data_IF_308349189561
#
_entry.id   IF_308349189561
#
_cell.length_a   1.000
_cell.length_b   1.000
_cell.length_c   1.000
_cell.angle_alpha   90.00
_cell.angle_beta   90.00
_cell.angle_gamma   90.00
#
_symmetry.space_group_name_H-M   'P 1'
#
loop_
_entity.id
_entity.type
_entity.pdbx_description
1 polymer ?
#
# COMPACT_ATOMS: atom_id res chain seq x y z
N UNK A 1 9.09 19.13 -7.57
CA UNK A 1 8.40 18.11 -7.27
C UNK A 1 6.80 18.38 -8.21
N UNK A 2 6.64 18.30 -9.23
CA UNK A 2 5.89 18.42 -10.35
C UNK A 2 4.33 17.73 -10.34
N UNK A 3 4.66 16.66 -9.60
CA UNK A 3 3.58 15.80 -9.70
C UNK A 3 3.28 14.59 -8.23
N UNK A 4 3.39 15.84 -7.14
CA UNK A 4 2.57 14.93 -6.17
C UNK A 4 1.27 14.16 -6.42
N UNK A 5 1.06 13.44 -7.05
CA UNK A 5 -0.06 12.85 -7.51
C UNK A 5 -1.28 12.68 -6.99
N UNK A 6 -2.27 13.73 -6.74
CA UNK A 6 -3.14 14.10 -6.13
C UNK A 6 -3.76 13.02 -5.64
N UNK A 7 -4.19 11.77 -5.94
CA UNK A 7 -4.41 10.12 -5.18
C UNK A 7 -3.67 9.41 -4.12
N UNK A 8 -2.54 10.10 -4.60
CA UNK A 8 -1.33 9.63 -3.02
C UNK A 8 -1.89 10.63 -2.50
N UNK A 9 -1.84 11.67 -1.88
CA UNK A 9 -2.40 13.22 -1.09
C UNK A 9 -3.62 12.52 -0.65
N UNK A 10 -4.31 12.15 -1.28
CA UNK A 10 -6.25 11.56 -0.72
C UNK A 10 -5.77 10.16 -0.25
N UNK A 11 -4.93 9.60 -0.77
CA UNK A 11 -4.85 8.13 -0.01
C UNK A 11 -3.85 8.23 1.12
N UNK A 12 -2.95 9.11 1.48
CA UNK A 12 -2.77 9.62 2.99
C UNK A 12 -3.54 10.28 3.68
N UNK A 13 -4.25 11.14 3.27
CA UNK A 13 -5.42 11.78 4.18
C UNK A 13 -6.59 10.87 4.43
N UNK A 14 -6.87 10.11 3.80
CA UNK A 14 -7.52 8.86 4.39
C UNK A 14 -6.92 8.00 5.36
N UNK A 15 -5.85 8.09 4.95
CA UNK A 15 -4.78 7.42 6.22
C UNK A 15 -4.70 8.03 7.50
N UNK A 16 -4.61 8.66 7.68
CA UNK A 16 -4.41 9.80 8.63
C UNK A 16 -5.98 9.86 9.54
N UNK A 17 -7.07 10.38 8.45
CA UNK A 17 -8.66 10.63 9.03
C UNK A 17 -8.70 9.15 9.47
N UNK A 18 -8.45 8.16 8.92
CA UNK A 18 -8.87 6.22 9.62
C UNK A 18 -7.75 6.39 11.33
N UNK A 19 -6.56 6.56 11.02
CA UNK A 19 -5.58 6.60 12.26
C UNK A 19 -6.17 7.36 13.25
N UNK A 20 -6.27 9.14 13.08
CA UNK A 20 -6.73 9.76 13.91
C UNK A 20 -7.72 10.75 14.66
N UNK A 21 -8.47 10.22 13.76
CA UNK A 21 -10.17 10.26 14.14
C UNK A 21 -10.71 8.98 14.68
N UNK A 22 -10.50 7.92 14.01
CA UNK A 22 -11.66 7.15 14.01
C UNK A 22 -11.25 6.02 15.10
N UNK A 23 -9.58 6.09 15.29
CA UNK A 23 -9.39 4.84 16.55
C UNK A 23 -9.17 5.75 17.92
N UNK A 24 -9.34 6.56 18.33
CA UNK A 24 -9.19 6.91 19.91
C UNK A 24 -10.57 6.72 20.68
N UNK A 25 -12.29 6.99 19.41
CA UNK A 25 -12.96 6.45 20.35
C UNK A 25 -12.98 4.90 20.37
N UNK A 26 -12.34 4.33 19.25
CA UNK A 26 -12.32 3.06 20.55
C UNK A 26 -10.89 2.76 21.72
N UNK A 27 -10.15 3.52 21.59
CA UNK A 27 -9.28 3.36 22.72
C UNK A 27 -10.25 3.95 23.92
N UNK A 28 -11.07 4.89 23.87
CA UNK A 28 -11.98 5.45 25.15
C UNK A 28 -12.88 4.24 25.45
N UNK A 29 -13.92 4.00 24.76
CA UNK A 29 -14.73 2.52 24.86
C UNK A 29 -14.39 0.94 25.18
N UNK A 30 -12.69 0.98 24.82
CA UNK A 30 -12.03 -0.58 26.04
C UNK A 30 -11.56 0.43 27.17
N UNK A 31 -11.29 1.58 27.28
CA UNK A 31 -10.40 2.12 28.72
C UNK A 31 -9.12 1.27 28.64
N UNK A 32 -8.29 1.46 27.30
CA UNK A 32 -7.38 0.39 27.27
C UNK A 32 -6.65 0.95 27.88
N UNK A 33 -6.29 2.72 27.80
CA UNK A 33 -5.45 3.29 28.71
C UNK A 33 -6.05 4.25 29.70
N UNK A 34 -6.33 4.10 30.50
CA UNK A 34 -6.45 4.92 31.87
C UNK A 34 -5.60 5.57 32.89
N UNK A 35 -6.07 6.98 33.15
CA UNK A 35 -5.49 7.47 34.31
C UNK A 35 -5.86 6.82 35.82
N UNK A 36 -4.37 6.58 36.38
CA UNK A 36 -4.97 5.95 37.81
C UNK A 36 -4.70 6.99 38.97
N UNK A 37 -5.60 7.27 39.23
CA UNK A 37 -5.50 8.60 40.68
C UNK A 37 -4.47 8.62 41.75
N UNK A 38 -4.56 7.21 42.14
CA UNK A 38 -3.66 6.85 43.35
C UNK A 38 -2.50 7.04 43.40
N UNK A 39 -1.85 6.14 42.09
CA UNK A 39 -0.71 6.07 42.07
C UNK A 39 0.20 7.18 41.32
N UNK A 40 -0.84 8.34 40.68
CA UNK A 40 -0.89 9.06 39.74
C UNK A 40 0.31 8.77 37.87
N UNK A 41 -0.03 7.38 37.91
CA UNK A 41 0.36 6.06 36.47
C UNK A 41 -0.94 6.22 35.33
N UNK A 42 -0.09 6.16 34.37
CA UNK A 42 -1.16 5.73 33.23
C UNK A 42 -0.91 3.95 33.37
N UNK A 43 -1.95 3.80 32.98
CA UNK A 43 -2.11 2.10 33.43
C UNK A 43 -3.40 1.69 31.48
N UNK A 44 -2.62 0.43 31.98
CA UNK A 44 -3.43 -0.20 30.72
C UNK A 44 -4.32 -1.79 30.87
N UNK A 45 -5.49 -1.85 30.66
CA UNK A 45 -6.85 -2.98 30.41
C UNK A 45 -6.29 -4.01 29.46
N UNK A 46 -5.46 -3.59 28.76
CA UNK A 46 -5.27 -4.58 27.44
C UNK A 46 -4.30 -4.40 26.57
N UNK A 47 -3.16 -4.80 27.59
CA UNK A 47 -1.70 -4.62 26.39
C UNK A 47 -1.58 -5.10 25.39
N UNK A 48 -2.45 -6.28 24.97
CA UNK A 48 -2.50 -7.13 23.91
C UNK A 48 -2.84 -6.26 22.81
N UNK A 49 -3.82 -5.45 23.10
CA UNK A 49 -5.10 -5.04 22.08
C UNK A 49 -3.88 -3.43 21.56
N UNK A 50 -3.85 -3.00 22.57
CA UNK A 50 -2.44 -1.34 22.70
C UNK A 50 -0.97 -1.77 21.39
N UNK A 51 -1.05 -3.01 21.99
CA UNK A 51 -0.12 -3.29 21.44
C UNK A 51 -0.02 -3.54 19.75
N UNK A 52 -1.22 -4.21 19.57
CA UNK A 52 -1.55 -4.69 17.76
C UNK A 52 -2.04 -3.24 17.51
N UNK A 53 -2.41 -2.29 17.79
CA UNK A 53 -2.98 -0.76 17.79
C UNK A 53 -1.53 -0.05 17.39
N UNK A 54 -0.74 0.06 18.12
CA UNK A 54 0.76 0.66 17.70
C UNK A 54 0.96 -0.13 16.78
N UNK A 55 1.19 -1.12 16.49
CA UNK A 55 1.63 -2.17 14.95
C UNK A 55 0.93 -1.40 13.83
N UNK A 56 0.00 -1.59 13.75
CA UNK A 56 -1.16 -1.36 12.72
C UNK A 56 -0.63 0.12 12.55
N UNK A 57 -1.08 1.33 13.66
CA UNK A 57 -0.43 2.70 13.19
C UNK A 57 0.80 2.77 12.80
N UNK A 58 2.31 2.20 13.27
CA UNK A 58 3.11 1.87 12.85
C UNK A 58 3.55 1.96 10.93
N UNK A 59 2.65 0.59 10.89
CA UNK A 59 2.47 0.19 9.23
C UNK A 59 1.73 1.03 8.64
N UNK A 60 0.47 2.23 8.95
CA UNK A 60 0.19 3.08 8.16
C UNK A 60 0.57 4.38 8.13
N UNK A 61 1.52 4.42 9.42
CA UNK A 61 2.42 5.65 9.11
C UNK A 61 3.70 5.48 7.84
N UNK A 62 4.04 4.37 8.13
CA UNK A 62 5.01 4.03 6.68
C UNK A 62 4.48 3.89 5.72
N UNK A 63 3.23 3.09 5.36
CA UNK A 63 3.14 3.14 4.26
C UNK A 63 2.47 4.58 3.46
N UNK A 64 2.00 5.59 4.42
CA UNK A 64 1.90 6.87 4.23
C UNK A 64 3.41 7.76 3.70
N UNK A 65 4.05 7.71 4.60
CA UNK A 65 5.57 8.06 3.97
C UNK A 65 6.37 7.53 2.55
N UNK A 66 6.10 5.84 2.60
CA UNK A 66 6.49 5.45 1.34
C UNK A 66 5.60 5.85 0.07
N UNK A 67 4.03 6.42 0.47
CA UNK A 67 3.32 6.86 -0.40
C UNK A 67 3.93 8.53 -0.90
N UNK A 68 4.32 8.99 0.10
CA UNK A 68 4.63 10.57 0.10
C UNK A 68 6.08 10.88 -0.47
N UNK A 69 7.05 9.74 -0.24
CA UNK A 69 8.34 9.44 -0.82
C UNK A 69 8.94 8.48 -1.78
N UNK A 70 7.83 8.72 -3.19
CA UNK A 70 8.47 7.44 -3.72
C UNK A 70 9.74 7.52 -4.04
N UNK A 71 10.55 6.30 -4.52
CA UNK A 71 11.94 5.61 -4.71
C UNK A 71 12.57 6.84 -5.76
N UNK A 72 11.39 7.57 -6.91
CA UNK A 72 11.95 8.47 -8.14
C UNK A 72 12.45 9.44 -7.37
N UNK A 73 11.68 10.01 -6.02
CA UNK A 73 12.28 11.75 -5.41
C UNK A 73 13.87 11.08 -5.49
N UNK A 74 14.73 12.08 -5.82
CA UNK A 74 16.34 11.86 -5.76
C UNK A 74 16.79 12.06 -4.47
N UNK A 75 16.62 12.91 -3.78
CA UNK A 75 16.40 13.42 -2.06
C UNK A 75 15.29 13.54 -0.91
N UNK A 76 15.94 12.93 -0.11
CA UNK A 76 14.94 13.69 0.79
C UNK A 76 15.49 13.94 1.73
N UNK A 77 15.27 15.62 2.21
CA UNK A 77 15.80 16.55 3.34
C UNK A 77 15.24 16.04 4.22
N UNK A 78 15.16 15.62 5.47
CA UNK A 78 14.91 15.72 6.83
C UNK A 78 15.04 17.38 7.14
N UNK A 79 13.51 17.22 7.71
CA UNK A 79 13.29 18.32 8.57
C UNK A 79 14.15 18.86 9.61
N UNK A 80 15.24 19.47 9.51
CA UNK A 80 16.54 20.30 9.69
C UNK A 80 17.91 20.11 9.01
N UNK A 81 17.59 20.00 7.84
CA UNK A 81 18.47 20.55 6.87
C UNK A 81 20.06 19.98 6.61
N UNK A 82 20.34 18.92 7.50
CA UNK A 82 21.87 18.60 7.14
C UNK A 82 22.48 17.47 6.78
N UNK A 83 21.10 16.61 6.52
CA UNK A 83 21.15 15.10 6.08
C UNK A 83 20.71 14.94 4.35
N UNK A 84 20.99 14.67 3.68
CA UNK A 84 20.35 14.42 2.38
C UNK A 84 20.32 13.15 2.68
N UNK A 85 19.61 12.12 2.87
CA UNK A 85 19.22 10.81 2.71
C UNK A 85 18.42 10.37 1.49
N UNK A 86 19.37 9.69 0.61
CA UNK A 86 18.54 8.72 -1.00
C UNK A 86 16.92 8.38 -0.27
N UNK A 87 16.10 8.63 -0.67
CA UNK A 87 14.66 8.48 -0.91
C UNK A 87 14.45 7.19 -0.93
N UNK A 88 14.93 6.64 -1.38
CA UNK A 88 14.90 4.96 -2.40
C UNK A 88 15.44 3.96 -0.95
N UNK A 89 16.91 4.58 -0.31
CA UNK A 89 17.37 3.99 0.32
C UNK A 89 16.25 4.19 1.92
N UNK A 90 15.54 5.20 2.31
CA UNK A 90 14.51 5.19 3.33
C UNK A 90 12.96 4.46 3.17
N UNK A 91 12.63 4.80 2.03
CA UNK A 91 11.80 3.77 1.18
C UNK A 91 11.85 2.08 1.58
N UNK A 92 12.96 1.74 1.20
CA UNK A 92 12.79 0.37 1.44
C UNK A 92 13.14 -0.25 2.94
N UNK A 93 13.99 1.00 3.87
CA UNK A 93 14.25 0.30 5.04
C UNK A 93 12.97 0.55 6.19
N UNK A 94 11.86 1.53 5.96
CA UNK A 94 10.89 1.86 6.07
C UNK A 94 9.93 0.19 5.29
N UNK A 95 9.78 0.35 4.34
CA UNK A 95 8.73 -0.67 4.14
C UNK A 95 9.46 -2.29 4.74
N UNK A 96 10.86 -2.71 4.99
CA UNK A 96 11.25 -4.10 5.79
C UNK A 96 10.67 -3.38 7.42
N UNK A 97 10.72 -2.59 8.11
CA UNK A 97 10.29 -2.41 9.10
C UNK A 97 8.24 -2.78 8.97
N UNK A 98 8.19 -1.81 8.09
CA UNK A 98 6.78 -2.27 8.44
C UNK A 98 6.15 -4.19 8.24
N UNK A 99 6.78 -4.41 7.01
CA UNK A 99 6.71 -6.18 7.01
C UNK A 99 7.11 -6.76 8.56
N UNK A 100 8.19 -6.35 8.87
CA UNK A 100 8.35 -6.66 10.51
C UNK A 100 7.10 -6.57 11.17
N UNK A 101 7.07 -5.73 11.59
CA UNK A 101 5.86 -4.57 12.23
C UNK A 101 4.38 -5.47 11.81
N UNK A 102 3.99 -5.59 10.64
CA UNK A 102 2.68 -6.00 9.52
C UNK A 102 2.87 -7.83 10.65
N UNK A 103 3.70 -8.84 10.48
CA UNK A 103 3.61 -9.79 11.14
C UNK A 103 3.57 -10.02 12.36
N UNK A 104 4.21 -9.44 13.17
CA UNK A 104 4.08 -8.97 15.03
C UNK A 104 2.59 -8.45 15.63
N UNK A 105 1.93 -7.83 14.36
CA UNK A 105 0.38 -7.51 14.27
C UNK A 105 -0.38 -8.23 14.10
N UNK A 106 -0.09 -8.69 12.74
CA UNK A 106 -0.98 -9.73 12.65
C UNK A 106 -1.14 -10.85 13.65
N UNK A 107 -0.03 -11.68 14.03
CA UNK A 107 -0.09 -12.40 15.00
C UNK A 107 -0.37 -12.04 16.52
N UNK A 108 -0.24 -11.20 16.82
CA UNK A 108 -1.01 -10.50 18.08
C UNK A 108 -2.42 -10.09 17.79
N UNK A 109 -3.20 -10.11 16.48
CA UNK A 109 -4.29 -10.01 16.59
C UNK A 109 -4.83 -11.22 15.83
N UNK A 110 -4.62 -12.10 15.72
CA UNK A 110 -4.96 -13.32 15.56
C UNK A 110 -5.50 -13.82 17.19
N UNK A 111 -4.33 -13.73 17.85
CA UNK A 111 -3.98 -14.23 19.08
C UNK A 111 -5.31 -13.12 19.92
N UNK A 112 -5.71 -12.22 20.08
CA UNK A 112 -6.92 -11.70 20.46
C UNK A 112 -7.92 -11.97 19.59
N UNK A 113 -8.26 -12.04 18.47
CA UNK A 113 -9.26 -12.84 17.77
C UNK A 113 -9.67 -14.27 18.14
N UNK A 114 -8.99 -15.17 18.74
CA UNK A 114 -8.85 -16.36 19.05
C UNK A 114 -9.99 -16.55 20.46
N UNK A 115 -10.08 -15.44 20.92
CA UNK A 115 -10.83 -15.30 22.03
C UNK A 115 -12.34 -15.32 21.71
N UNK A 116 -12.66 -14.97 20.95
CA UNK A 116 -14.30 -15.32 20.16
C UNK A 116 -15.03 -13.42 19.91
N UNK A 117 -15.15 -14.00 18.40
CA UNK A 117 -16.08 -13.42 17.21
C UNK A 117 -16.01 -13.78 16.09
N UNK A 118 -17.10 -13.61 15.44
CA UNK A 118 -17.47 -13.50 13.82
C UNK A 118 -16.39 -12.56 13.47
N UNK A 119 -15.86 -11.13 13.98
CA UNK A 119 -15.31 -10.01 13.62
C UNK A 119 -13.74 -10.97 13.28
N UNK A 120 -13.44 -11.77 14.34
CA UNK A 120 -12.49 -12.32 14.54
C UNK A 120 -12.02 -13.26 13.59
N UNK A 121 -12.33 -14.24 13.16
CA UNK A 121 -12.44 -14.79 11.53
C UNK A 121 -12.33 -13.99 10.60
N UNK A 122 -13.09 -13.43 10.75
CA UNK A 122 -13.22 -12.73 9.13
C UNK A 122 -11.73 -11.40 8.95
N UNK A 123 -11.77 -10.42 9.95
CA UNK A 123 -10.33 -9.90 10.32
C UNK A 123 -9.08 -11.18 10.18
N UNK A 124 -9.22 -12.15 10.49
CA UNK A 124 -7.85 -13.11 9.68
C UNK A 124 -7.66 -13.48 8.43
N UNK A 125 -9.37 -14.15 7.93
CA UNK A 125 -8.98 -14.58 6.88
C UNK A 125 -8.71 -13.25 5.67
N UNK A 126 -9.29 -12.02 6.00
CA UNK A 126 -8.46 -10.73 5.30
C UNK A 126 -7.38 -10.51 5.74
N UNK A 127 -6.44 -10.60 6.70
CA UNK A 127 -4.87 -10.70 7.09
C UNK A 127 -4.21 -11.94 6.14
N UNK A 128 -4.62 -12.75 5.89
CA UNK A 128 -4.15 -13.63 5.31
C UNK A 128 -4.41 -13.86 3.46
N UNK A 129 -5.46 -13.04 3.12
CA UNK A 129 -5.75 -12.62 1.66
C UNK A 129 -4.43 -11.42 1.76
N UNK A 130 -4.25 -10.56 2.56
CA UNK A 130 -2.93 -9.37 2.37
C UNK A 130 -2.11 -9.56 2.37
N UNK A 131 -1.80 -10.86 2.89
CA UNK A 131 -0.06 -11.63 3.02
C UNK A 131 -0.05 -12.31 1.96
N UNK A 132 -0.75 -12.90 1.42
CA UNK A 132 -1.03 -13.96 -0.08
C UNK A 132 -1.04 -12.84 -1.00
N UNK A 133 -1.55 -11.68 -1.25
CA UNK A 133 -1.26 -10.30 -2.47
C UNK A 133 0.14 -9.86 -1.80
N UNK A 134 0.81 -9.54 -0.91
CA UNK A 134 2.23 -9.26 -0.42
C UNK A 134 3.20 -9.82 -1.18
N UNK A 135 3.22 -11.40 -0.66
CA UNK A 135 3.97 -12.14 -1.53
C UNK A 135 3.44 -12.34 -2.85
N UNK A 136 2.65 -12.40 -3.50
CA UNK A 136 2.43 -12.01 -4.82
C UNK A 136 2.93 -10.68 -6.01
N UNK A 137 2.77 -9.84 -4.86
CA UNK A 137 3.39 -8.67 -5.29
C UNK A 137 4.74 -8.23 -5.08
N UNK A 138 5.41 -8.83 -4.23
CA UNK A 138 7.04 -8.95 -3.70
C UNK A 138 7.69 -9.80 -5.37
N UNK A 139 7.10 -11.18 -5.33
CA UNK A 139 7.70 -12.01 -6.51
C UNK A 139 7.22 -10.76 -8.27
N UNK A 140 6.43 -10.07 -8.45
CA UNK A 140 6.01 -9.63 -9.39
C UNK A 140 6.76 -8.16 -9.59
N UNK A 141 7.51 -7.72 -8.22
CA UNK A 141 8.65 -6.42 -8.52
C UNK A 141 9.68 -7.34 -8.58
N UNK A 142 9.97 -8.42 -8.13
CA UNK A 142 11.59 -8.99 -8.65
C UNK A 142 11.27 -9.11 -9.82
N UNK A 143 10.40 -10.03 -10.65
CA UNK A 143 10.58 -10.40 -11.63
C UNK A 143 10.54 -8.66 -12.37
N UNK A 144 9.67 -8.02 -12.13
CA UNK A 144 10.19 -6.68 -12.89
C UNK A 144 11.31 -6.44 -13.33
N UNK A 145 11.89 -6.21 -11.71
CA UNK A 145 13.62 -5.69 -11.66
C UNK A 145 14.66 -6.54 -12.72
N UNK A 146 14.66 -8.36 -12.20
CA UNK A 146 15.10 -8.97 -13.26
C UNK A 146 14.85 -8.75 -15.33
N UNK A 147 13.34 -8.40 -15.15
CA UNK A 147 13.47 -8.51 -17.08
C UNK A 147 13.45 -6.94 -16.93
N UNK A 148 13.82 -5.98 -16.17
CA UNK A 148 14.16 -4.67 -16.56
C UNK A 148 15.72 -4.61 -16.79
N UNK A 149 16.26 -5.29 -15.81
CA UNK A 149 18.15 -5.70 -16.33
C UNK A 149 18.05 -6.20 -17.51
N UNK A 150 17.23 -7.18 -17.92
CA UNK A 150 17.63 -8.35 -19.23
C UNK A 150 17.33 -7.48 -20.17
N UNK A 151 16.49 -6.13 -20.01
CA UNK A 151 15.60 -5.04 -21.55
C UNK A 151 17.39 -4.57 -21.87
N UNK A 152 17.75 -3.87 -20.44
CA UNK A 152 18.93 -3.09 -20.38
C UNK A 152 20.20 -3.74 -20.95
N UNK A 153 20.00 -4.79 -21.38
CA UNK A 153 21.41 -5.39 -21.46
C UNK A 153 21.46 -5.94 -22.92
N UNK A 154 20.17 -6.23 -23.47
CA UNK A 154 19.66 -6.82 -24.97
C UNK A 154 19.86 -5.23 -25.62
N UNK A 155 19.06 -3.98 -25.00
CA UNK A 155 19.33 -2.55 -25.64
C UNK A 155 20.52 -2.06 -26.10
N UNK A 156 21.89 -2.61 -24.88
CA UNK A 156 23.57 -2.64 -25.28
C UNK A 156 23.34 -3.59 -26.19
N UNK A 157 23.59 -4.49 -26.31
CA UNK A 157 23.85 -5.35 -26.94
C UNK A 157 23.20 -5.21 -28.63
N UNK A 158 22.13 -4.97 -28.99
CA UNK A 158 21.77 -4.12 -30.23
C UNK A 158 22.59 -3.38 -31.04
N UNK A 159 23.28 -2.38 -29.94
CA UNK A 159 24.25 -1.17 -30.28
C UNK A 159 25.55 -1.29 -31.04
N UNK A 160 26.01 -2.71 -30.88
CA UNK A 160 27.22 -3.65 -31.07
C UNK A 160 26.60 -4.33 -32.58
N UNK A 161 27.43 -3.70 -33.74
CA UNK A 161 26.56 -4.40 -35.49
C UNK A 161 26.47 -5.90 -35.10
N UNK A 162 25.87 -6.12 -35.84
CA UNK A 162 25.63 -7.55 -36.52
C UNK A 162 24.57 -8.53 -35.54
N UNK A 163 23.79 -7.77 -35.05
CA UNK A 163 22.88 -9.18 -33.97
C UNK A 163 21.90 -9.40 -35.01
N UNK A 164 21.18 -10.84 -35.67
CA UNK A 164 19.98 -11.26 -35.80
C UNK A 164 18.89 -10.84 -35.52
N UNK A 165 17.75 -11.14 -36.44
CA UNK A 165 16.03 -10.22 -36.18
C UNK A 165 15.35 -11.08 -35.18
N UNK A 166 15.86 -12.66 -35.02
CA UNK A 166 15.46 -12.95 -33.29
C UNK A 166 15.77 -12.12 -32.11
N UNK A 167 17.14 -10.78 -31.99
CA UNK A 167 17.31 -9.92 -31.02
C UNK A 167 15.98 -9.11 -30.98
N UNK A 168 15.39 -8.83 -32.00
CA UNK A 168 14.23 -7.87 -32.17
C UNK A 168 13.51 -8.81 -30.77
N UNK A 169 12.43 -9.49 -31.41
CA UNK A 169 11.59 -10.48 -30.91
C UNK A 169 12.18 -11.01 -29.37
N UNK A 170 13.17 -11.06 -29.05
CA UNK A 170 13.38 -11.49 -27.66
C UNK A 170 13.33 -10.07 -27.11
N UNK A 171 13.88 -8.87 -27.46
CA UNK A 171 13.40 -7.56 -26.84
C UNK A 171 12.34 -6.98 -26.22
N UNK A 172 11.19 -7.07 -27.69
CA UNK A 172 10.20 -6.90 -27.32
C UNK A 172 9.01 -7.58 -26.50
N UNK A 173 9.33 -9.03 -26.28
CA UNK A 173 8.73 -10.20 -25.33
C UNK A 173 9.16 -9.53 -24.40
N UNK A 174 10.48 -9.39 -23.68
CA UNK A 174 10.87 -8.87 -22.64
C UNK A 174 10.80 -7.77 -22.39
N UNK A 175 10.06 -6.67 -22.72
CA UNK A 175 9.37 -5.67 -22.92
C UNK A 175 8.00 -5.51 -22.52
N UNK A 176 7.35 -6.42 -23.12
CA UNK A 176 5.49 -7.09 -22.49
C UNK A 176 6.00 -7.46 -21.14
N UNK A 177 6.39 -8.34 -21.31
CA UNK A 177 6.83 -9.14 -19.95
C UNK A 177 7.19 -8.43 -18.67
N UNK A 178 7.63 -7.52 -18.63
CA UNK A 178 8.75 -6.20 -18.17
C UNK A 178 7.23 -5.42 -17.50
N UNK A 179 6.23 -4.77 -18.28
CA UNK A 179 5.10 -4.05 -18.39
C UNK A 179 4.12 -4.89 -17.31
N UNK A 180 4.09 -6.53 -17.90
CA UNK A 180 2.93 -7.53 -17.67
C UNK A 180 3.12 -7.78 -15.88
N UNK A 181 4.56 -7.68 -15.78
CA UNK A 181 5.03 -7.78 -14.44
C UNK A 181 4.66 -6.37 -13.24
N UNK A 182 4.71 -5.86 -13.61
CA UNK A 182 4.69 -4.19 -12.95
C UNK A 182 3.18 -3.97 -13.11
N UNK A 183 2.37 -4.19 -13.87
CA UNK A 183 0.94 -4.38 -13.69
C UNK A 183 0.46 -5.49 -12.69
N UNK A 184 0.80 -6.14 -12.72
CA UNK A 184 0.27 -7.40 -11.52
C UNK A 184 1.56 -6.76 -9.91
N UNK A 185 2.27 -6.06 -10.03
CA UNK A 185 2.62 -5.55 -8.74
C UNK A 185 1.84 -4.52 -8.33
N UNK A 186 1.55 -3.40 -9.54
CA UNK A 186 0.46 -2.41 -8.85
C UNK A 186 -0.83 -2.74 -8.21
N UNK A 187 -1.89 -4.25 -9.21
CA UNK A 187 -2.53 -4.30 -8.62
C UNK A 187 -2.56 -5.14 -7.35
N UNK A 188 -1.78 -5.80 -6.78
CA UNK A 188 -1.62 -6.24 -5.65
C UNK A 188 -1.58 -5.40 -4.56
N UNK A 189 -0.52 -4.33 -4.92
CA UNK A 189 -0.68 -3.55 -4.06
C UNK A 189 -1.89 -2.32 -3.73
N UNK A 190 -2.49 -2.36 -4.83
CA UNK A 190 -4.50 -1.50 -4.73
C UNK A 190 -5.03 -2.84 -4.01
N UNK A 191 -4.95 -3.40 -4.36
CA UNK A 191 -6.04 -4.81 -3.49
C UNK A 191 -5.66 -4.81 -2.30
N UNK A 192 -4.21 -5.03 -2.12
CA UNK A 192 -4.01 -4.96 -0.41
C UNK A 192 -4.17 -3.45 0.48
N UNK A 193 -4.35 -2.45 -0.41
CA UNK A 193 -4.92 -1.07 0.09
C UNK A 193 -6.33 -0.85 0.23
N UNK A 194 -7.16 -1.34 -0.86
CA UNK A 194 -8.51 -1.60 -1.31
C UNK A 194 -9.09 -2.17 0.12
N UNK A 195 -8.29 -3.96 0.21
CA UNK A 195 -9.15 -4.50 1.44
C UNK A 195 -8.60 -4.02 2.65
N UNK A 196 -7.42 -3.66 2.75
CA UNK A 196 -6.90 -3.45 4.02
C UNK A 196 -8.13 -2.20 5.01
N UNK A 197 -8.15 -1.02 3.97
CA UNK A 197 -9.16 -0.07 4.80
C UNK A 197 -10.54 -0.34 4.44
N UNK A 198 -10.65 -1.07 3.36
CA UNK A 198 -12.24 -1.66 2.92
C UNK A 198 -12.85 -2.40 3.94
N UNK A 199 -12.28 -3.62 4.95
CA UNK A 199 -12.33 -4.62 5.42
C UNK A 199 -12.80 -4.06 7.14
N UNK A 200 -11.84 -3.44 7.51
CA UNK A 200 -11.91 -2.76 8.05
C UNK A 200 -13.24 -1.42 8.41
N UNK A 201 -13.45 -0.86 7.64
CA UNK A 201 -14.52 0.33 7.50
C UNK A 201 -15.45 -0.54 7.20
N UNK A 202 -16.14 -1.90 6.21
CA UNK A 202 -17.38 -2.79 6.42
C UNK A 202 -17.77 -2.79 7.85
N UNK A 203 -16.39 -3.62 8.65
CA UNK A 203 -16.61 -4.29 9.79
C UNK A 203 -17.41 -3.10 11.15
N UNK A 204 -16.55 -2.10 10.64
CA UNK A 204 -17.38 -1.26 11.62
C UNK A 204 -18.47 -0.53 11.35
N UNK A 205 -19.18 -0.57 9.62
CA UNK A 205 -19.93 -0.34 9.01
C UNK A 205 -20.73 -1.02 9.80
N UNK A 206 -20.88 -2.21 10.00
CA UNK A 206 -21.53 -3.23 10.70
C UNK A 206 -22.35 -2.80 12.31
N UNK A 207 -21.58 -2.28 12.70
CA UNK A 207 -21.27 -1.80 14.06
C UNK A 207 -22.16 -0.93 14.22
N UNK A 208 -21.82 0.12 13.84
CA UNK A 208 -22.31 1.33 13.24
C UNK A 208 -24.33 1.24 12.69
N UNK A 209 -24.25 0.31 12.28
CA UNK A 209 -25.79 0.05 11.58
C UNK A 209 -26.32 -0.94 12.68
N UNK A 210 -26.31 -1.58 13.60
CA UNK A 210 -26.56 -2.39 14.33
C UNK A 210 -27.18 -1.27 15.88
N UNK A 211 -26.74 0.08 15.77
CA UNK A 211 -26.63 1.27 17.01
C UNK A 211 -28.20 2.10 16.61
N UNK A 212 -28.19 2.21 15.26
CA UNK A 212 -29.69 3.13 14.71
C UNK A 212 -29.21 3.74 13.87
N UNK A 213 -27.99 4.56 13.80
CA UNK A 213 -27.49 5.82 13.19
C UNK A 213 -26.90 5.67 11.67
N UNK A 214 -26.97 4.18 11.74
CA UNK A 214 -26.14 3.25 10.69
C UNK A 214 -26.42 3.67 9.00
N UNK A 215 -27.10 3.72 9.19
CA UNK A 215 -28.16 4.70 7.51
C UNK A 215 -26.67 5.64 6.71
N UNK A 216 -27.30 6.53 7.58
CA UNK A 216 -25.89 7.68 6.83
C UNK A 216 -24.67 7.41 7.20
N UNK A 217 -24.03 6.73 8.10
CA UNK A 217 -23.04 6.18 7.68
C UNK A 217 -22.40 5.10 6.86
N UNK A 218 -23.36 4.58 6.45
CA UNK A 218 -23.33 3.47 5.46
C UNK A 218 -23.31 4.18 4.13
N UNK A 219 -24.14 4.90 4.36
CA UNK A 219 -24.14 6.00 3.10
C UNK A 219 -22.76 6.61 3.16
N UNK A 220 -22.48 7.50 3.65
CA UNK A 220 -20.88 7.98 3.57
C UNK A 220 -19.54 7.14 3.29
N UNK A 221 -19.89 5.62 3.98
CA UNK A 221 -18.52 4.66 3.47
C UNK A 221 -18.57 4.10 2.17
N UNK A 222 -19.92 3.65 1.68
CA UNK A 222 -20.01 3.33 0.29
C UNK A 222 -19.48 4.58 -0.30
N UNK A 223 -20.39 5.33 -0.38
CA UNK A 223 -19.52 6.62 -1.26
C UNK A 223 -18.07 6.76 -1.09
N UNK A 224 -17.50 7.01 0.17
CA UNK A 224 -15.81 7.08 0.00
C UNK A 224 -15.57 5.59 -0.43
N UNK A 225 -15.99 4.64 -0.22
CA UNK A 225 -15.47 3.53 -1.00
C UNK A 225 -15.81 3.20 -2.51
N UNK A 226 -16.48 3.46 -3.49
CA UNK A 226 -17.21 4.16 -4.41
C UNK A 226 -16.11 5.21 -5.22
N UNK A 227 -15.83 5.98 -4.78
CA UNK A 227 -15.47 7.39 -5.28
C UNK A 227 -13.77 6.60 -5.25
N UNK A 228 -13.19 6.09 -3.80
CA UNK A 228 -12.23 4.92 -4.03
C UNK A 228 -11.82 4.39 -5.52
N UNK A 229 -12.89 3.70 -5.79
CA UNK A 229 -12.57 2.98 -6.80
C UNK A 229 -12.72 3.59 -7.85
N UNK A 230 -13.45 4.29 -8.06
CA UNK A 230 -13.19 5.29 -9.10
C UNK A 230 -11.86 6.09 -9.55
N UNK A 231 -11.50 6.90 -8.46
CA UNK A 231 -10.21 7.19 -8.51
C UNK A 231 -9.06 6.73 -9.06
N UNK A 232 -9.20 5.02 -8.41
CA UNK A 232 -8.09 3.79 -8.70
C UNK A 232 -8.65 3.48 -10.76
N UNK A 233 -9.74 3.31 -10.79
CA UNK A 233 -10.01 3.26 -11.92
C UNK A 233 -9.82 4.21 -13.14
N UNK A 234 -9.29 5.24 -13.28
CA UNK A 234 -8.34 6.48 -13.32
C UNK A 234 -7.34 6.66 -13.73
N UNK A 235 -7.23 6.54 -12.65
CA UNK A 235 -5.48 6.18 -12.13
C UNK A 235 -5.30 5.41 -13.10
N UNK A 236 -5.57 3.89 -12.97
CA UNK A 236 -4.88 2.93 -14.17
C UNK A 236 -5.48 3.34 -15.16
N UNK A 237 -6.53 3.97 -16.46
CA UNK A 237 -6.55 4.13 -17.07
C UNK A 237 -5.58 5.25 -17.87
N UNK A 238 -5.57 6.36 -16.98
CA UNK A 238 -4.26 7.01 -17.08
C UNK A 238 -3.05 6.47 -17.73
N UNK A 239 -2.64 5.67 -16.99
CA UNK A 239 -1.62 5.04 -16.83
C UNK A 239 -1.50 3.73 -17.82
N UNK A 240 -2.54 3.08 -18.33
CA UNK A 240 -2.23 2.19 -19.38
C UNK A 240 -2.32 3.03 -20.80
N UNK A 241 -2.88 4.20 -20.70
CA UNK A 241 -3.21 4.96 -21.98
C UNK A 241 -1.63 5.36 -22.06
N UNK A 242 -0.62 6.32 -21.26
CA UNK A 242 0.47 6.90 -21.41
C UNK A 242 1.46 5.57 -22.07
N UNK A 243 1.27 4.07 -21.05
CA UNK A 243 1.84 3.09 -21.78
C UNK A 243 1.81 3.07 -22.93
N UNK A 244 0.43 2.86 -23.84
CA UNK A 244 -0.19 2.50 -25.06
C UNK A 244 0.33 3.68 -26.14
N UNK A 245 0.27 4.83 -25.72
CA UNK A 245 0.81 6.34 -26.35
C UNK A 245 2.57 5.79 -26.80
N UNK A 246 3.64 5.58 -25.61
CA UNK A 246 4.84 5.37 -25.92
C UNK A 246 5.43 4.02 -26.64
N UNK A 247 4.13 3.54 -26.39
CA UNK A 247 4.50 1.98 -27.54
C UNK A 247 4.36 2.68 -28.64
N UNK A 248 3.14 3.57 -29.17
CA UNK A 248 3.03 3.81 -30.58
C UNK A 248 3.80 4.41 -30.95
N UNK A 249 4.60 5.40 -30.25
CA UNK A 249 5.49 6.95 -30.59
C UNK A 249 6.47 5.74 -31.02
N UNK A 250 6.87 4.98 -30.20
CA UNK A 250 8.30 3.90 -30.61
C UNK A 250 7.77 3.30 -31.97
N UNK A 251 6.79 2.83 -31.82
CA UNK A 251 6.56 1.97 -33.14
C UNK A 251 6.75 2.73 -34.95
N UNK A 252 6.50 3.93 -34.44
CA UNK A 252 6.29 5.27 -35.42
C UNK A 252 7.78 5.71 -36.18
N UNK A 253 8.53 5.58 -34.91
CA UNK A 253 10.29 5.71 -35.15
C UNK A 253 10.97 4.94 -35.69
N UNK A 254 10.27 3.28 -35.86
CA UNK A 254 11.19 2.39 -36.65
C UNK A 254 10.48 2.10 -38.18
N UNK A 255 9.36 3.07 -38.66
CA UNK A 255 9.49 3.00 -39.86
C UNK A 255 9.39 4.04 -41.12
N UNK A 256 10.36 4.93 -40.58
CA UNK A 256 10.84 6.36 -40.84
C UNK A 256 12.74 6.05 -40.95
#
# INVERSE_FOLDING_TARGET
MKHLNVYWVLATSLGLWFLFLHSPPILSERKVLYWNNENHTLETNDAPFLLHLIGSYLIYLICMLNTLYTPSCSTLTLIGGTAAVKARSVHVWMGRCAMIAGYLSFALGVYIACWGQLVAILTTVVGIIHMIWQITGHYAICEYRRLKQLVHSLEHRGDDEQSQPSSVGELEDAKIKMHKALYTHIIRMLAIFVVSHGAIAGVFLSRVLSRGNGIAYYIIMNLVFVSLLIMHYRMYRHFVHQNELEQREAGENETD
#
